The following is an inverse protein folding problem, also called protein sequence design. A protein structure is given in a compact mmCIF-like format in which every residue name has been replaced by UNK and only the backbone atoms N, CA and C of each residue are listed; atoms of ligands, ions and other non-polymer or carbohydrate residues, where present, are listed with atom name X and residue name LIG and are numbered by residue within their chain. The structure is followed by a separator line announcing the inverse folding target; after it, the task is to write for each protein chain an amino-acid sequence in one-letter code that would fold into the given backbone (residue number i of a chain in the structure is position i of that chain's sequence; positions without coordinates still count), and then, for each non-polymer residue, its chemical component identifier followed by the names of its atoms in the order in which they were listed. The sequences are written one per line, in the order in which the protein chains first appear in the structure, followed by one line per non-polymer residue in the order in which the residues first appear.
data_IF_671780508004
#
_entry.id   IF_671780508004
#
_cell.length_a   1.000
_cell.length_b   1.000
_cell.length_c   1.000
_cell.angle_alpha   90.00
_cell.angle_beta   90.00
_cell.angle_gamma   90.00
#
_symmetry.space_group_name_H-M   'P 1'
#
loop_
_entity.id
_entity.type
_entity.pdbx_description
1 polymer ?
#
# COMPACT_ATOMS: atom_id res chain seq x y z
N UNK A 1 -55.26 1.04 -32.53
CA UNK A 1 -54.28 1.96 -32.13
C UNK A 1 -54.22 1.34 -30.58
N UNK A 2 -53.36 0.60 -30.63
CA UNK A 2 -52.34 0.02 -29.46
C UNK A 2 -51.53 0.81 -28.38
N UNK A 3 -51.49 1.04 -27.29
CA UNK A 3 -50.28 1.57 -26.73
C UNK A 3 -49.04 1.26 -26.95
N UNK A 4 -48.49 2.28 -27.42
CA UNK A 4 -46.62 1.83 -27.52
C UNK A 4 -46.08 2.08 -25.80
N UNK A 5 -45.59 0.67 -25.31
CA UNK A 5 -44.92 0.59 -24.27
C UNK A 5 -43.30 1.23 -24.08
N UNK A 6 -43.07 2.33 -23.32
CA UNK A 6 -41.54 2.52 -23.05
C UNK A 6 -40.96 1.85 -22.35
N UNK A 7 -39.89 1.26 -22.77
CA UNK A 7 -39.27 0.45 -22.69
C UNK A 7 -37.82 0.99 -21.60
N UNK A 8 -37.89 1.34 -20.52
CA UNK A 8 -37.35 2.17 -19.96
C UNK A 8 -35.71 1.03 -19.48
N UNK A 9 -34.78 1.94 -20.17
CA UNK A 9 -33.91 0.69 -20.10
C UNK A 9 -32.84 1.95 -18.30
N UNK A 10 -33.00 1.37 -17.44
CA UNK A 10 -32.39 1.64 -16.41
C UNK A 10 -30.67 1.41 -16.76
N UNK A 11 -30.03 2.34 -16.53
CA UNK A 11 -28.55 2.52 -16.45
C UNK A 11 -28.25 1.64 -15.43
N UNK A 12 -27.63 0.62 -14.74
CA UNK A 12 -26.80 0.51 -13.72
C UNK A 12 -25.46 1.21 -13.52
N UNK A 13 -25.21 2.27 -13.14
CA UNK A 13 -24.19 2.72 -12.82
C UNK A 13 -23.42 2.00 -12.14
N UNK A 14 -22.56 0.93 -12.68
CA UNK A 14 -21.55 0.64 -12.06
C UNK A 14 -20.53 1.31 -11.24
N UNK A 15 -20.85 1.65 -10.22
CA UNK A 15 -19.72 2.90 -9.65
C UNK A 15 -18.51 2.04 -9.79
N UNK A 16 -17.59 2.50 -10.29
CA UNK A 16 -16.42 2.36 -10.25
C UNK A 16 -15.55 2.83 -9.14
N UNK A 17 -15.61 2.22 -7.91
CA UNK A 17 -14.64 2.35 -7.02
C UNK A 17 -12.96 2.47 -7.08
N UNK A 18 -12.58 3.12 -7.85
CA UNK A 18 -11.85 3.63 -7.88
C UNK A 18 -11.12 3.60 -6.59
N UNK A 19 -9.61 2.88 -6.33
CA UNK A 19 -9.12 2.51 -4.61
C UNK A 19 -8.15 3.40 -5.00
N UNK A 20 -8.51 4.73 -4.27
CA UNK A 20 -7.31 6.10 -4.01
C UNK A 20 -6.11 5.85 -4.11
N UNK A 21 -5.32 4.73 -3.45
CA UNK A 21 -4.40 4.37 -3.23
C UNK A 21 -3.58 3.24 -3.82
N UNK A 22 -3.85 3.23 -5.00
CA UNK A 22 -2.76 2.22 -6.00
C UNK A 22 -2.32 3.06 -6.63
N UNK A 23 -0.41 2.52 -6.88
CA UNK A 23 0.40 3.25 -7.99
C UNK A 23 -0.51 3.55 -8.98
N UNK A 24 -0.95 4.77 -9.73
CA UNK A 24 -1.39 5.40 -10.82
C UNK A 24 0.14 5.29 -12.05
N UNK A 25 -0.20 4.90 -13.31
CA UNK A 25 1.13 5.22 -14.62
C UNK A 25 0.97 6.96 -14.53
N UNK A 26 1.35 7.45 -14.41
CA UNK A 26 1.57 9.44 -14.42
C UNK A 26 1.73 9.47 -16.15
N UNK A 27 2.23 9.07 -16.47
CA UNK A 27 2.85 8.46 -18.20
C UNK A 27 2.82 7.45 -18.72
N UNK A 28 1.59 7.36 -19.44
CA UNK A 28 1.70 5.84 -20.20
C UNK A 28 2.60 5.91 -21.75
N UNK A 29 2.52 6.67 -22.26
CA UNK A 29 3.10 7.13 -23.75
C UNK A 29 4.94 6.57 -23.31
N UNK A 30 5.02 7.50 -22.53
CA UNK A 30 6.92 7.60 -21.97
C UNK A 30 6.95 6.44 -21.12
N UNK A 31 6.54 5.37 -20.24
CA UNK A 31 6.31 4.22 -20.13
C UNK A 31 6.36 3.44 -21.18
N UNK A 32 5.57 3.51 -21.82
CA UNK A 32 6.06 2.54 -23.12
C UNK A 32 6.97 2.51 -24.44
N UNK A 33 7.22 3.69 -24.54
CA UNK A 33 8.52 3.85 -25.21
C UNK A 33 9.77 3.40 -23.96
N UNK A 34 9.97 3.69 -22.79
CA UNK A 34 10.68 3.03 -22.18
C UNK A 34 10.93 1.83 -22.25
N UNK A 35 9.86 0.89 -22.01
CA UNK A 35 10.09 -0.47 -21.89
C UNK A 35 10.20 -1.16 -23.50
N UNK A 36 9.91 -0.18 -24.92
CA UNK A 36 9.81 -0.67 -25.74
C UNK A 36 11.30 -0.51 -26.51
N UNK A 37 12.27 0.74 -26.18
CA UNK A 37 13.42 1.04 -26.11
C UNK A 37 14.66 -0.08 -26.40
N UNK A 38 15.34 -0.40 -27.47
CA UNK A 38 15.71 -1.74 -27.78
C UNK A 38 17.22 -1.60 -26.86
N UNK A 39 18.27 -0.46 -26.03
CA UNK A 39 18.88 -0.36 -25.92
C UNK A 39 19.14 0.67 -24.40
N UNK A 40 19.60 0.92 -23.82
CA UNK A 40 20.24 1.62 -22.70
C UNK A 40 20.50 2.62 -23.01
N UNK A 41 20.86 2.93 -23.82
CA UNK A 41 21.32 4.62 -24.59
C UNK A 41 19.88 4.70 -25.53
N UNK A 42 19.45 4.07 -25.89
CA UNK A 42 18.02 4.63 -26.74
C UNK A 42 17.08 4.91 -25.49
N UNK A 43 16.99 4.33 -24.09
CA UNK A 43 16.38 4.76 -22.77
C UNK A 43 16.64 6.13 -22.53
N UNK A 44 17.66 5.86 -22.43
CA UNK A 44 18.36 7.37 -21.52
C UNK A 44 17.83 8.37 -22.44
N UNK A 45 17.71 8.53 -23.86
CA UNK A 45 17.75 9.76 -24.60
C UNK A 45 16.48 9.98 -24.52
N UNK A 46 15.70 9.25 -24.28
CA UNK A 46 13.78 9.80 -23.91
C UNK A 46 13.70 10.70 -22.34
N UNK A 47 14.86 11.08 -21.52
CA UNK A 47 14.93 11.31 -20.27
C UNK A 47 16.41 12.40 -21.05
N UNK A 48 15.77 13.74 -21.46
CA UNK A 48 16.82 14.22 -21.99
C UNK A 48 17.36 15.71 -20.99
N UNK A 49 16.83 15.33 -19.77
CA UNK A 49 16.85 16.62 -18.64
C UNK A 49 17.70 15.97 -17.77
N UNK A 50 18.76 16.09 -16.66
CA UNK A 50 18.83 15.44 -15.52
C UNK A 50 17.84 15.54 -14.17
N UNK A 51 17.00 16.39 -14.24
CA UNK A 51 15.93 16.20 -13.60
C UNK A 51 14.77 14.81 -13.82
N UNK A 52 14.97 14.36 -15.35
CA UNK A 52 14.27 13.68 -15.52
C UNK A 52 14.39 11.99 -14.55
N UNK A 53 15.20 12.10 -14.10
CA UNK A 53 16.43 11.17 -14.06
C UNK A 53 16.01 11.44 -12.38
N UNK A 54 15.47 11.99 -11.55
CA UNK A 54 15.33 12.39 -10.51
C UNK A 54 13.73 11.94 -9.88
N UNK A 55 13.91 11.37 -9.08
CA UNK A 55 12.16 11.32 -8.43
C UNK A 55 11.80 11.96 -6.56
N UNK A 56 11.34 12.80 -6.64
CA UNK A 56 11.14 13.71 -5.53
C UNK A 56 10.12 12.98 -4.78
N UNK A 57 10.20 11.94 -3.33
CA UNK A 57 9.27 11.73 -2.78
C UNK A 57 8.35 12.54 -2.20
N UNK A 58 8.70 13.20 -1.90
CA UNK A 58 8.09 14.90 -1.10
C UNK A 58 7.17 15.62 -1.54
N UNK A 59 7.24 15.34 -2.94
CA UNK A 59 7.09 16.34 -3.76
C UNK A 59 5.10 15.45 -4.88
N UNK A 60 5.42 14.15 -4.41
CA UNK A 60 4.54 13.29 -4.57
C UNK A 60 3.14 13.67 -3.83
N UNK A 61 2.09 13.30 -4.99
CA UNK A 61 0.30 14.14 -4.27
C UNK A 61 -0.03 12.85 -3.14
N UNK A 62 0.03 11.84 -2.95
CA UNK A 62 0.34 11.15 -2.13
C UNK A 62 0.92 11.10 -0.74
N UNK A 63 2.10 11.78 -0.69
CA UNK A 63 2.94 11.87 0.37
C UNK A 63 1.69 12.89 1.70
N UNK A 64 1.96 12.03 2.73
CA UNK A 64 0.68 12.26 3.91
C UNK A 64 1.66 12.13 5.18
N UNK A 65 1.07 12.50 6.65
CA UNK A 65 1.35 11.92 7.42
C UNK A 65 0.27 11.63 8.48
N UNK A 66 -0.84 11.71 7.63
CA UNK A 66 -2.46 11.50 8.60
C UNK A 66 -3.01 10.32 7.14
N UNK A 67 -2.97 9.40 7.96
CA UNK A 67 -2.21 8.47 8.94
C UNK A 67 -1.18 8.25 8.55
N UNK A 68 -0.61 8.40 7.21
CA UNK A 68 0.98 7.98 6.83
C UNK A 68 0.27 7.79 5.37
N UNK A 69 1.82 7.07 4.47
CA UNK A 69 1.94 7.09 3.27
C UNK A 69 2.87 6.09 2.73
N UNK A 70 2.53 5.45 1.69
CA UNK A 70 3.59 4.79 1.24
C UNK A 70 4.01 5.53 -0.17
N UNK A 71 4.86 5.96 -0.24
CA UNK A 71 5.15 6.59 -2.02
C UNK A 71 6.20 5.74 -2.73
N UNK A 72 5.86 5.19 -3.95
CA UNK A 72 6.35 4.54 -4.37
C UNK A 72 7.18 4.79 -5.89
N UNK A 73 8.75 4.66 -6.13
CA UNK A 73 9.31 4.93 -7.10
C UNK A 73 9.41 3.84 -7.88
N UNK A 74 8.13 3.58 -9.09
CA UNK A 74 8.55 2.26 -9.57
C UNK A 74 8.11 2.82 -11.09
N UNK A 75 8.17 1.59 -11.74
CA UNK A 75 7.91 2.07 -13.04
C UNK A 75 6.72 2.63 -13.41
N UNK A 76 5.33 2.49 -12.84
CA UNK A 76 3.89 3.56 -12.85
C UNK A 76 4.46 4.66 -12.29
N UNK A 77 4.90 5.00 -11.71
CA UNK A 77 5.05 6.36 -10.98
C UNK A 77 6.25 7.09 -11.28
N UNK A 78 7.47 6.51 -11.94
CA UNK A 78 8.60 7.08 -12.18
C UNK A 78 9.05 5.96 -13.33
N UNK A 79 8.90 6.20 -14.82
CA UNK A 79 9.08 5.51 -15.89
C UNK A 79 10.14 5.24 -15.91
N UNK A 80 11.15 6.30 -15.85
CA UNK A 80 13.04 6.01 -15.69
C UNK A 80 13.21 4.57 -14.78
N UNK A 81 12.58 4.35 -14.14
CA UNK A 81 12.64 2.70 -13.48
C UNK A 81 12.20 1.96 -14.07
N UNK A 82 11.42 2.03 -15.03
CA UNK A 82 11.28 0.66 -16.24
C UNK A 82 12.70 -0.05 -16.80
N UNK A 83 12.85 -1.29 -16.23
CA UNK A 83 13.95 -2.10 -17.06
C UNK A 83 15.28 -2.01 -16.15
N UNK A 84 14.91 -1.69 -14.98
CA UNK A 84 15.90 -1.76 -13.80
C UNK A 84 15.49 -2.84 -12.63
N UNK A 85 14.62 -3.37 -12.81
CA UNK A 85 13.96 -4.39 -11.58
C UNK A 85 14.22 -4.11 -10.43
N UNK A 86 13.76 -2.69 -9.92
CA UNK A 86 13.62 -2.42 -8.62
C UNK A 86 12.47 -1.19 -8.06
N UNK A 87 11.88 -1.80 -7.15
CA UNK A 87 11.63 -0.40 -6.80
C UNK A 87 11.96 0.27 -5.43
N UNK A 88 11.78 1.76 -5.06
CA UNK A 88 12.01 2.37 -3.94
C UNK A 88 11.03 2.89 -3.33
N UNK A 89 10.61 2.77 -2.63
CA UNK A 89 9.36 2.84 -1.21
C UNK A 89 10.10 3.98 -0.47
N UNK A 90 9.38 5.21 0.18
CA UNK A 90 9.45 6.31 1.48
C UNK A 90 7.73 5.22 2.10
N UNK A 91 8.23 5.03 3.58
CA UNK A 91 6.99 5.08 4.17
C UNK A 91 7.00 5.68 5.31
N UNK A 92 5.92 6.37 5.24
CA UNK A 92 5.78 7.86 6.53
C UNK A 92 4.69 6.76 7.19
N UNK A 93 4.90 6.65 8.39
CA UNK A 93 3.94 6.33 9.39
C UNK A 93 3.75 7.60 10.64
N UNK A 94 2.54 8.16 10.32
CA UNK A 94 2.30 9.29 11.57
C UNK A 94 1.91 8.58 13.03
N UNK A 95 1.34 9.00 13.81
CA UNK A 95 1.51 9.03 15.15
C UNK A 95 0.50 7.69 15.35
N UNK A 96 1.09 6.35 15.78
CA UNK A 96 -0.01 5.68 16.27
C UNK A 96 -0.20 4.79 14.60
N UNK A 97 0.13 5.08 13.31
CA UNK A 97 -0.26 4.55 12.20
C UNK A 97 0.03 3.10 11.84
N UNK A 98 -0.42 2.66 10.95
CA UNK A 98 0.03 1.17 10.57
C UNK A 98 -0.25 0.95 9.11
N UNK A 99 0.90 -0.15 8.59
CA UNK A 99 0.60 -0.99 7.48
C UNK A 99 -0.58 -1.48 8.07
N UNK A 100 -1.49 -1.95 6.94
CA UNK A 100 -1.91 -3.08 7.46
C UNK A 100 -1.61 -4.55 6.87
N UNK A 101 -2.10 -5.46 7.59
CA UNK A 101 -1.45 -6.69 6.49
C UNK A 101 -1.65 -7.02 5.54
N UNK A 102 -0.30 -7.31 4.89
CA UNK A 102 -0.26 -7.31 3.55
C UNK A 102 1.08 -8.32 3.21
N UNK A 103 0.70 -8.56 1.47
CA UNK A 103 1.82 -9.20 1.14
C UNK A 103 2.53 -8.53 -0.84
N UNK A 104 3.28 -8.84 -0.82
CA UNK A 104 3.91 -8.38 -2.29
C UNK A 104 3.92 -9.48 -2.96
N UNK A 105 3.35 -9.56 -4.09
CA UNK A 105 3.03 -11.05 -4.65
C UNK A 105 4.34 -11.59 -5.82
N UNK A 106 5.42 -10.30 -5.59
CA UNK A 106 6.17 -10.45 -6.99
C UNK A 106 7.60 -9.63 -6.36
N UNK A 107 7.49 -9.26 -5.19
CA UNK A 107 8.97 -8.95 -4.65
C UNK A 107 9.60 -9.32 -3.42
N UNK A 108 10.21 -9.75 -3.07
CA UNK A 108 11.20 -9.47 -1.93
C UNK A 108 11.00 -7.81 -1.51
N UNK A 109 11.04 -7.61 -0.15
CA UNK A 109 11.47 -6.32 0.29
C UNK A 109 12.34 -6.30 1.45
N UNK A 110 13.22 -5.24 1.27
CA UNK A 110 14.23 -5.16 2.30
C UNK A 110 13.50 -3.71 2.78
N UNK A 111 13.59 -3.40 4.47
CA UNK A 111 13.17 -2.58 4.39
C UNK A 111 13.68 -1.71 5.71
N UNK A 112 14.64 -0.18 5.74
CA UNK A 112 15.43 0.14 7.05
C UNK A 112 14.37 0.93 7.39
N UNK A 113 14.41 1.42 8.87
CA UNK A 113 14.13 2.43 9.93
C UNK A 113 15.22 3.68 9.92
N UNK A 114 14.97 4.39 8.96
CA UNK A 114 15.46 6.14 8.91
C UNK A 114 15.73 7.13 10.38
N UNK A 115 14.07 6.36 11.28
CA UNK A 115 14.07 7.34 12.16
C UNK A 115 12.45 6.77 13.25
N UNK A 116 12.83 7.29 14.22
CA UNK A 116 11.85 6.54 14.85
C UNK A 116 11.88 5.25 15.47
N UNK A 117 11.09 4.32 15.57
CA UNK A 117 11.33 2.78 16.29
C UNK A 117 9.56 2.25 15.73
N UNK A 118 9.45 1.27 15.16
CA UNK A 118 8.71 0.15 14.06
C UNK A 118 8.41 -0.39 14.53
N UNK A 119 7.53 -1.46 15.20
CA UNK A 119 7.15 -2.99 15.60
C UNK A 119 6.91 -3.56 13.91
N UNK A 120 7.54 -4.83 13.66
CA UNK A 120 7.11 -5.21 12.51
C UNK A 120 6.64 -6.61 12.47
N UNK A 121 6.17 -7.45 12.02
CA UNK A 121 5.67 -8.63 12.33
C UNK A 121 5.69 -9.17 10.65
N UNK A 122 6.14 -10.27 10.58
CA UNK A 122 6.11 -11.07 9.51
C UNK A 122 5.56 -12.76 9.22
N UNK A 123 5.03 -13.21 8.41
CA UNK A 123 4.57 -14.80 8.42
C UNK A 123 4.89 -15.26 7.07
N UNK A 124 6.26 -15.94 7.21
CA UNK A 124 6.46 -16.62 5.83
C UNK A 124 5.40 -17.28 5.11
N UNK A 125 4.92 -18.48 5.73
CA UNK A 125 4.19 -19.38 5.16
C UNK A 125 3.58 -20.03 6.44
N UNK A 126 2.46 -21.37 6.40
CA UNK A 126 1.85 -22.28 7.13
C UNK A 126 3.37 -22.93 7.94
N UNK A 127 2.97 -22.83 9.46
CA UNK A 127 3.88 -23.85 10.27
C UNK A 127 5.53 -22.99 9.95
N UNK A 128 5.64 -22.09 9.73
CA UNK A 128 6.40 -21.13 9.99
C UNK A 128 6.75 -20.37 11.09
N UNK A 129 7.28 -19.88 12.28
CA UNK A 129 6.95 -19.28 13.57
C UNK A 129 7.08 -17.92 12.68
N UNK A 130 5.94 -17.32 13.54
CA UNK A 130 5.82 -15.34 13.46
C UNK A 130 7.15 -14.57 13.64
N UNK A 131 7.94 -14.45 12.61
CA UNK A 131 8.84 -13.31 13.45
C UNK A 131 8.49 -12.09 13.87
N UNK A 132 8.65 -11.55 15.27
CA UNK A 132 8.54 -10.18 15.83
C UNK A 132 9.75 -9.34 16.10
N UNK A 133 9.75 -8.64 15.18
CA UNK A 133 11.09 -7.29 15.55
C UNK A 133 10.51 -5.78 15.54
N UNK A 134 11.61 -5.25 16.67
CA UNK A 134 11.04 -3.66 16.46
C UNK A 134 12.61 -3.44 15.45
N UNK A 135 12.24 -2.14 14.62
CA UNK A 135 13.15 -1.30 13.87
C UNK A 135 13.30 -0.12 14.52
N UNK A 136 14.50 -0.24 15.03
CA UNK A 136 14.86 1.11 15.44
C UNK A 136 15.91 2.13 14.66
N UNK A 137 15.95 3.22 14.73
CA UNK A 137 16.42 3.99 13.63
C UNK A 137 17.86 2.92 13.13
N UNK A 138 18.25 2.90 11.66
CA UNK A 138 19.51 2.18 11.41
C UNK A 138 19.25 0.79 11.43
N UNK A 139 18.10 0.18 11.54
CA UNK A 139 18.19 -1.35 11.73
C UNK A 139 17.30 -1.98 10.72
N UNK A 140 17.44 -2.81 9.91
CA UNK A 140 16.65 -3.24 8.76
C UNK A 140 16.23 -4.84 8.74
N UNK A 141 14.91 -5.32 7.55
CA UNK A 141 14.50 -6.29 8.04
C UNK A 141 14.51 -6.82 7.01
N UNK A 142 13.71 -8.02 6.41
CA UNK A 142 13.61 -8.37 5.45
C UNK A 142 12.30 -9.65 5.31
N UNK A 143 11.46 -8.44 4.36
CA UNK A 143 10.14 -9.61 3.93
C UNK A 143 10.50 -10.23 2.46
N UNK A 144 10.37 -11.93 2.76
CA UNK A 144 10.53 -12.64 1.41
C UNK A 144 9.32 -12.46 0.76
N UNK A 145 9.38 -12.50 -0.54
CA UNK A 145 8.06 -12.41 -1.37
C UNK A 145 7.11 -13.44 -0.97
N UNK A 146 5.81 -12.59 -1.38
CA UNK A 146 4.61 -13.23 -0.56
C UNK A 146 4.69 -13.82 0.76
N UNK A 147 5.38 -13.46 1.76
CA UNK A 147 5.33 -13.36 3.11
C UNK A 147 4.66 -11.99 3.65
N UNK A 148 3.31 -12.48 4.52
CA UNK A 148 2.43 -11.80 4.89
C UNK A 148 3.68 -11.13 6.19
N UNK A 149 2.93 -9.59 6.00
CA UNK A 149 3.57 -8.60 6.26
C UNK A 149 2.84 -7.51 7.30
N UNK A 150 3.01 -6.53 8.21
CA UNK A 150 2.89 -5.86 9.03
C UNK A 150 3.65 -4.63 9.60
N UNK A 151 3.44 -3.33 9.51
CA UNK A 151 4.63 -2.16 10.35
C UNK A 151 3.19 -1.36 10.92
N UNK A 152 3.95 -1.00 12.13
CA UNK A 152 3.11 -0.65 13.23
C UNK A 152 4.41 0.86 14.22
N UNK A 153 3.73 1.85 13.53
CA UNK A 153 4.12 3.21 14.56
C UNK A 153 3.42 3.17 16.11
N UNK A 154 4.16 2.75 17.14
CA UNK A 154 3.66 2.97 18.02
C UNK A 154 3.74 4.16 19.06
N UNK A 155 4.69 5.02 18.46
CA UNK A 155 5.18 5.96 18.96
C UNK A 155 3.67 7.19 18.62
N UNK A 156 4.37 8.65 19.41
CA UNK A 156 3.02 9.79 18.94
C UNK A 156 3.98 10.65 18.08
N UNK A 157 5.38 10.56 17.60
CA UNK A 157 5.79 11.31 16.60
C UNK A 157 6.21 10.33 14.96
N UNK A 158 6.28 10.92 14.02
CA UNK A 158 6.24 10.75 12.94
C UNK A 158 7.55 9.90 12.71
N UNK A 159 7.58 8.53 11.92
CA UNK A 159 8.40 7.61 11.58
C UNK A 159 8.61 7.35 10.06
N UNK A 160 9.84 6.95 9.97
CA UNK A 160 9.93 7.08 8.46
C UNK A 160 11.02 5.91 7.87
N UNK A 161 10.41 5.16 6.96
CA UNK A 161 11.41 3.75 6.53
C UNK A 161 11.55 3.85 5.01
N UNK A 162 12.68 3.21 4.60
CA UNK A 162 12.98 2.74 3.31
C UNK A 162 12.77 1.78 2.56
N UNK A 163 12.09 1.32 1.39
CA UNK A 163 12.36 -0.15 1.14
C UNK A 163 12.72 -0.24 -0.36
N UNK A 164 13.26 -1.09 -0.28
CA UNK A 164 13.80 -1.87 -1.20
C UNK A 164 13.22 -3.08 -2.22
N UNK A 165 12.71 -3.17 -3.02
CA UNK A 165 12.25 -4.05 -3.41
C UNK A 165 12.60 -4.63 -5.15
N UNK A 166 13.06 -6.01 -4.95
CA UNK A 166 13.41 -6.16 -6.40
C UNK A 166 12.26 -6.68 -7.07
N UNK A 167 11.84 -5.69 -7.58
CA UNK A 167 10.90 -6.23 -8.84
C UNK A 167 9.94 -4.49 -9.36
N UNK A 168 9.98 -3.64 -10.33
CA UNK A 168 9.29 -2.45 -10.77
C UNK A 168 8.27 -2.33 -10.63
N UNK A 169 7.30 -3.69 -10.50
CA UNK A 169 6.28 -3.81 -10.35
C UNK A 169 6.00 -5.02 -9.02
N UNK A 170 5.69 -4.37 -8.19
CA UNK A 170 5.70 -5.46 -7.00
C UNK A 170 4.87 -6.11 -6.59
N UNK A 171 3.18 -5.13 -6.70
CA UNK A 171 1.96 -5.53 -6.47
C UNK A 171 1.59 -5.21 -4.86
N UNK A 172 0.52 -4.89 -4.74
CA UNK A 172 0.28 -5.21 -2.62
C UNK A 172 -1.13 -5.88 -2.97
N UNK A 173 -0.96 -7.13 -1.89
CA UNK A 173 -2.28 -7.41 -1.93
C UNK A 173 -2.66 -7.47 0.07
N UNK A 174 -3.68 -6.31 0.31
CA UNK A 174 -4.13 -6.44 1.95
C UNK A 174 -5.29 -7.58 2.12
N UNK A 175 -4.62 -8.33 3.20
CA UNK A 175 -5.27 -9.58 3.52
C UNK A 175 -6.76 -9.14 3.77
N UNK A 176 -7.07 -8.05 4.94
CA UNK A 176 -8.42 -7.80 5.07
C UNK A 176 -9.02 -7.66 3.69
N UNK A 177 -9.21 -6.65 2.93
CA UNK A 177 -9.69 -6.79 1.78
C UNK A 177 -9.90 -7.79 0.59
N UNK A 178 -8.64 -8.83 0.27
CA UNK A 178 -8.81 -9.44 -0.31
C UNK A 178 -9.88 -10.80 0.30
N UNK A 179 -9.91 -10.51 1.36
CA UNK A 179 -10.98 -12.23 1.86
C UNK A 179 -12.49 -10.92 2.71
N UNK A 180 -12.60 -9.79 3.03
CA UNK A 180 -14.10 -9.20 3.13
C UNK A 180 -14.24 -8.29 2.20
N UNK A 181 -13.62 -8.15 0.91
CA UNK A 181 -14.55 -7.18 0.41
C UNK A 181 -14.07 -7.72 -1.31
N UNK A 182 -13.68 -8.63 -1.69
CA UNK A 182 -13.10 -9.24 -2.82
C UNK A 182 -13.75 -10.68 -2.92
N UNK A 183 -13.59 -11.71 -1.90
CA UNK A 183 -13.88 -12.93 -2.13
C UNK A 183 -15.43 -12.99 -1.83
N UNK A 184 -15.83 -13.92 -2.20
CA UNK A 184 -17.25 -14.27 -1.67
C UNK A 184 -17.47 -14.60 -0.58
N UNK A 185 -18.97 -13.86 0.14
CA UNK A 185 -18.99 -14.33 1.81
C UNK A 185 -18.97 -15.64 1.70
N UNK A 186 -19.78 -16.97 1.00
CA UNK A 186 -19.77 -18.50 1.08
C UNK A 186 -18.48 -18.85 1.11
N UNK A 187 -17.41 -18.40 0.63
CA UNK A 187 -16.28 -18.74 0.56
C UNK A 187 -15.51 -18.65 1.94
N UNK A 188 -15.62 -16.90 2.12
CA UNK A 188 -15.01 -16.43 3.47
C UNK A 188 -15.76 -17.16 5.12
N UNK A 189 -16.60 -17.31 5.30
CA UNK A 189 -17.48 -17.75 6.11
C UNK A 189 -17.00 -19.24 6.68
N UNK A 190 -16.91 -20.32 5.83
CA UNK A 190 -16.20 -21.28 6.37
C UNK A 190 -14.88 -21.29 6.73
N UNK A 191 -14.05 -20.49 5.90
CA UNK A 191 -12.50 -20.43 6.21
C UNK A 191 -12.56 -19.61 7.39
N UNK A 192 -13.20 -18.66 8.23
CA UNK A 192 -13.03 -17.93 9.22
C UNK A 192 -13.91 -18.79 10.26
N UNK A 193 -14.20 -19.96 9.71
CA UNK A 193 -15.05 -20.77 11.09
C UNK A 193 -16.20 -20.36 10.91
N UNK A 194 -16.89 -19.76 10.51
CA UNK A 194 -18.55 -18.87 10.56
C UNK A 194 -18.62 -17.72 11.40
N UNK A 195 -17.34 -17.49 12.34
CA UNK A 195 -17.17 -15.93 12.32
C UNK A 195 -16.21 -14.96 11.84
N UNK A 196 -16.93 -13.67 11.89
CA UNK A 196 -18.15 -12.90 12.37
C UNK A 196 -19.35 -13.06 11.66
N UNK A 197 -20.57 -12.98 12.52
CA UNK A 197 -21.21 -13.59 12.32
C UNK A 197 -22.15 -12.50 10.76
N UNK A 198 -21.67 -11.24 10.66
CA UNK A 198 -22.09 -10.19 9.71
C UNK A 198 -20.82 -9.89 9.18
N UNK A 199 -20.42 -11.01 7.42
CA UNK A 199 -19.36 -10.79 6.73
C UNK A 199 -19.89 -9.56 5.89
N UNK A 200 -21.04 -9.09 5.49
CA UNK A 200 -20.93 -7.67 4.76
C UNK A 200 -20.48 -6.19 5.72
N UNK A 201 -21.12 -6.60 6.84
CA UNK A 201 -21.01 -5.48 7.92
C UNK A 201 -19.23 -5.56 7.93
N UNK A 202 -18.77 -6.17 7.90
CA UNK A 202 -17.25 -6.43 8.34
C UNK A 202 -16.70 -5.71 7.36
N UNK A 203 -17.12 -5.95 6.19
CA UNK A 203 -16.65 -6.04 4.86
C UNK A 203 -16.81 -3.90 4.48
N UNK A 204 -17.35 -3.89 5.15
CA UNK A 204 -17.41 -2.47 5.19
C UNK A 204 -16.69 -1.37 6.21
N UNK A 205 -16.67 -2.28 6.57
CA UNK A 205 -15.74 -1.49 7.91
C UNK A 205 -14.38 -1.76 7.64
N UNK A 206 -13.83 -2.55 6.78
CA UNK A 206 -12.53 -2.41 6.09
C UNK A 206 -12.31 -1.87 5.37
N UNK A 207 -11.06 -0.62 6.09
CA UNK A 207 -10.54 0.56 4.60
C UNK A 207 -10.19 -0.12 3.96
N UNK A 208 -10.34 0.55 2.51
CA UNK A 208 -9.49 0.46 1.30
C UNK A 208 -8.26 1.42 1.08
N UNK A 209 -7.52 0.72 1.60
CA UNK A 209 -6.11 1.75 1.33
C UNK A 209 -5.13 1.32 0.68
N UNK A 210 -5.35 0.41 -0.57
CA UNK A 210 -4.30 0.08 -1.32
C UNK A 210 -3.08 -0.16 -0.74
N UNK A 211 -1.65 0.54 -0.95
CA UNK A 211 -0.62 0.43 -0.75
C UNK A 211 -0.60 1.44 0.64
N UNK A 212 -1.27 1.96 1.11
CA UNK A 212 -1.43 3.44 1.86
C UNK A 212 -1.32 2.88 3.04
N UNK A 213 -1.42 3.77 4.35
CA UNK A 213 -1.41 3.39 5.59
C UNK A 213 -2.87 3.56 6.39
N UNK A 214 -3.25 3.27 7.71
CA UNK A 214 -4.40 2.98 8.36
C UNK A 214 -3.60 3.85 9.80
N UNK A 215 -4.80 4.43 10.56
CA UNK A 215 -4.57 4.81 12.14
C UNK A 215 -4.52 3.16 12.89
N UNK A 216 -3.62 3.04 13.60
CA UNK A 216 -3.06 1.62 14.05
C UNK A 216 -4.79 1.70 15.52
N UNK A 217 -4.06 1.36 16.80
CA UNK A 217 -4.85 0.68 17.67
C UNK A 217 -5.30 2.41 18.69
N UNK A 218 -6.10 1.66 18.82
CA UNK A 218 -7.24 3.26 20.03
C UNK A 218 -6.39 3.34 21.03
N UNK A 219 -6.06 2.40 21.80
CA UNK A 219 -4.89 2.24 22.91
C UNK A 219 -3.91 3.67 22.66
N UNK A 220 -3.09 3.48 21.81
CA UNK A 220 -2.23 4.26 21.07
C UNK A 220 -2.41 5.61 20.91
N UNK A 221 -3.88 6.14 20.34
CA UNK A 221 -4.01 7.41 19.69
C UNK A 221 -4.45 7.86 21.29
N UNK A 222 -5.42 7.22 22.29
CA UNK A 222 -5.85 7.78 23.30
C UNK A 222 -4.47 8.02 24.49
N UNK A 223 -3.63 7.52 24.03
CA UNK A 223 -2.08 7.69 24.72
C UNK A 223 -1.82 8.92 23.93
N UNK A 224 -2.07 9.28 22.79
CA UNK A 224 -0.77 9.68 22.10
C UNK A 224 -1.96 11.44 22.59
N UNK A 225 -2.87 11.49 22.79
CA UNK A 225 -3.75 12.47 22.58
C UNK A 225 -3.72 12.83 24.17
N UNK A 226 -3.90 12.15 25.02
CA UNK A 226 -3.65 12.81 26.52
C UNK A 226 -2.51 13.06 26.82
N UNK A 227 -1.29 12.83 26.01
CA UNK A 227 0.19 13.26 26.33
C UNK A 227 0.58 14.68 25.20
N UNK A 228 -0.73 15.39 24.36
CA UNK A 228 -0.81 16.72 23.69
C UNK A 228 -0.85 16.55 22.63
N UNK A 229 -0.09 15.40 21.89
CA UNK A 229 -0.08 15.10 20.16
C UNK A 229 -1.77 14.94 19.63
N UNK A 230 -1.32 16.26 18.74
CA UNK A 230 -2.60 15.83 17.88
C UNK A 230 -2.62 14.78 16.89
N UNK A 231 -3.42 13.83 17.64
CA UNK A 231 -3.88 12.51 16.57
C UNK A 231 -5.10 12.62 15.59
N UNK A 232 -5.34 12.21 14.83
CA UNK A 232 -7.10 12.37 14.00
C UNK A 232 -7.21 10.68 13.99
N UNK A 233 -8.44 10.45 14.23
CA UNK A 233 -8.82 9.33 14.36
C UNK A 233 -9.24 8.58 15.89
N UNK A 234 -9.18 9.48 16.87
CA UNK A 234 -9.82 8.88 18.07
C UNK A 234 -11.27 9.27 18.73
N UNK A 235 -11.91 9.12 17.62
CA UNK A 235 -13.71 9.38 17.80
C UNK A 235 -14.05 8.36 17.47
#
# INVERSE_FOLDING_TARGET
MGPRGSLLLGLIAAGLHCVAAVDQVVNAQLLEETMMAPTRLDRLNLYPEDKDTVFDFYAQPGMTWEPGSVVNANRATFPYAAGNGMTMALLNLGPCSMLPPHYHPRATNYVVAINGSTDTYMIEENGARTVKVTLDAGKMTIFPAASIHTMENKGCENVQLVSALNSEDTGTVNIANALFNWLPPTLVAPAVGYGPADLNGTAQTVPLVGTGSIFGRKDCLARCAKAGYKVHGSE
#
